data_IF_437089402107
#
_entry.id   IF_437089402107
#
_cell.length_a   1.000
_cell.length_b   1.000
_cell.length_c   1.000
_cell.angle_alpha   90.00
_cell.angle_beta   90.00
_cell.angle_gamma   90.00
#
_symmetry.space_group_name_H-M   'P 1'
#
loop_
_entity.id
_entity.type
_entity.pdbx_description
1 polymer ?
#
# COMPACT_ATOMS: atom_id res chain seq x y z
N UNK A 1 -6.94 -20.38 -30.76
CA UNK A 1 -7.72 -21.14 -30.14
C UNK A 1 -7.89 -19.67 -29.35
N UNK A 2 -9.07 -19.48 -28.54
CA UNK A 2 -9.05 -18.34 -27.39
C UNK A 2 -8.29 -18.27 -26.34
N UNK A 3 -8.17 -18.87 -25.97
CA UNK A 3 -5.97 -18.60 -24.99
C UNK A 3 -5.04 -17.67 -25.86
N UNK A 4 -4.89 -18.02 -26.84
CA UNK A 4 -3.67 -17.60 -28.05
C UNK A 4 -4.57 -15.90 -27.89
N UNK A 5 -5.39 -15.82 -28.34
CA UNK A 5 -5.98 -14.88 -28.26
C UNK A 5 -6.28 -13.79 -27.27
N UNK A 6 -6.41 -13.77 -26.31
CA UNK A 6 -6.50 -13.16 -24.80
C UNK A 6 -4.94 -13.30 -24.86
N UNK A 7 -4.22 -13.92 -24.53
CA UNK A 7 -2.85 -13.79 -24.69
C UNK A 7 -2.00 -13.25 -25.54
N UNK A 8 -1.79 -12.99 -26.62
CA UNK A 8 -1.88 -11.66 -27.67
C UNK A 8 -2.06 -10.36 -28.07
N UNK A 9 -4.07 -10.45 -28.08
CA UNK A 9 -4.30 -9.30 -28.36
C UNK A 9 -4.94 -8.50 -26.93
N UNK A 10 -5.55 -9.38 -26.10
CA UNK A 10 -6.80 -8.60 -24.72
C UNK A 10 -5.79 -8.33 -23.75
N UNK A 11 -4.74 -9.28 -23.64
CA UNK A 11 -4.03 -9.08 -22.43
C UNK A 11 -3.04 -8.34 -22.28
N UNK A 12 -2.01 -7.56 -23.64
CA UNK A 12 -1.43 -6.92 -23.90
C UNK A 12 -2.05 -4.92 -24.40
N UNK A 13 -3.25 -5.58 -24.51
CA UNK A 13 -4.08 -4.18 -24.22
C UNK A 13 -4.30 -3.72 -22.81
N UNK A 14 -5.05 -4.71 -22.41
CA UNK A 14 -5.40 -4.13 -20.72
C UNK A 14 -4.25 -4.16 -19.27
N UNK A 15 -3.02 -4.59 -20.27
CA UNK A 15 -1.62 -5.11 -19.11
C UNK A 15 -1.61 -4.13 -18.30
N UNK A 16 -1.84 -2.47 -18.40
CA UNK A 16 -1.68 -1.25 -17.93
C UNK A 16 -2.58 -1.29 -16.82
N UNK A 17 -3.65 -1.10 -17.30
CA UNK A 17 -4.82 -1.40 -16.24
C UNK A 17 -4.64 -2.53 -15.71
N UNK A 18 -4.07 -3.66 -15.75
CA UNK A 18 -3.69 -4.82 -15.32
C UNK A 18 -2.83 -4.69 -13.82
N UNK A 19 -1.69 -4.31 -14.27
CA UNK A 19 -0.67 -3.66 -13.54
C UNK A 19 -1.06 -2.42 -12.30
N UNK A 20 -1.81 -1.37 -12.73
CA UNK A 20 -2.86 -0.69 -11.92
C UNK A 20 -3.15 -1.13 -10.64
N UNK A 21 -4.09 -2.38 -11.32
CA UNK A 21 -5.12 -3.02 -10.59
C UNK A 21 -4.47 -3.91 -8.89
N UNK A 22 -3.36 -4.55 -9.94
CA UNK A 22 -2.62 -5.75 -8.83
C UNK A 22 -2.00 -4.47 -8.07
N UNK A 23 -1.38 -3.76 -7.92
CA UNK A 23 -0.80 -2.64 -7.28
C UNK A 23 -2.36 -2.33 -6.01
N UNK A 24 -3.14 -1.68 -6.59
CA UNK A 24 -4.23 -1.52 -5.62
C UNK A 24 -4.39 -2.41 -4.89
N UNK A 25 -5.36 -3.68 -5.89
CA UNK A 25 -5.39 -5.09 -5.17
C UNK A 25 -4.27 -5.04 -3.97
N UNK A 26 -3.14 -5.08 -4.13
CA UNK A 26 -1.85 -5.28 -2.82
C UNK A 26 -1.88 -4.40 -1.72
N UNK A 27 -2.08 -3.22 -1.79
CA UNK A 27 -2.21 -2.09 -1.73
C UNK A 27 -3.62 -2.15 -0.02
N UNK A 28 -4.77 -2.27 -0.82
CA UNK A 28 -6.00 -2.86 -0.12
C UNK A 28 -6.14 -4.03 0.61
N UNK A 29 -5.04 -5.17 0.01
CA UNK A 29 -4.74 -6.51 0.83
C UNK A 29 -3.94 -5.95 2.02
N UNK A 30 -3.06 -5.22 2.24
CA UNK A 30 -2.31 -4.76 3.36
C UNK A 30 -2.71 -3.83 4.25
N UNK A 31 -3.66 -3.10 3.80
CA UNK A 31 -4.78 -2.31 4.89
C UNK A 31 -5.74 -3.41 5.84
N UNK A 32 -5.98 -4.52 5.23
CA UNK A 32 -6.45 -5.35 5.81
C UNK A 32 -6.20 -5.93 7.35
N UNK A 33 -5.88 -5.27 8.19
CA UNK A 33 -4.95 -5.64 9.44
C UNK A 33 -6.49 -5.81 10.36
N UNK A 34 -7.26 -5.32 10.15
CA UNK A 34 -7.93 -5.87 11.40
C UNK A 34 -8.45 -7.29 10.77
N UNK A 35 -9.36 -7.46 9.87
CA UNK A 35 -9.35 -9.04 9.82
C UNK A 35 -8.21 -10.22 9.48
N UNK A 36 -7.53 -9.38 9.15
CA UNK A 36 -6.39 -10.76 9.23
C UNK A 36 -5.87 -10.64 11.13
N UNK A 37 -6.15 -10.04 11.39
CA UNK A 37 -6.14 -10.53 13.25
C UNK A 37 -6.96 -11.18 13.79
N UNK A 38 -8.35 -10.84 13.40
CA UNK A 38 -9.21 -12.01 13.65
C UNK A 38 -9.04 -13.73 13.19
N UNK A 39 -8.61 -13.78 12.51
CA UNK A 39 -8.20 -14.98 11.42
C UNK A 39 -6.76 -15.49 11.29
N UNK A 40 -5.86 -14.68 11.12
CA UNK A 40 -4.01 -15.58 11.45
C UNK A 40 -4.17 -16.00 12.72
N UNK A 41 -3.17 -17.26 12.59
CA UNK A 41 -3.12 -18.17 14.20
C UNK A 41 -1.66 -17.20 14.60
N UNK A 42 -0.74 -17.35 15.61
CA UNK A 42 -0.11 -17.04 16.25
C UNK A 42 1.36 -17.29 15.77
N UNK A 43 1.47 -18.56 14.77
CA UNK A 43 2.43 -18.57 14.26
C UNK A 43 2.75 -17.65 12.63
N UNK A 44 1.80 -17.59 12.10
CA UNK A 44 1.82 -16.99 10.76
C UNK A 44 1.00 -15.43 10.76
N UNK A 45 1.64 -14.17 11.32
CA UNK A 45 1.73 -12.75 11.38
C UNK A 45 2.24 -12.08 10.15
N UNK A 46 1.09 -11.94 9.45
CA UNK A 46 1.48 -11.03 8.47
C UNK A 46 2.18 -9.91 8.57
N UNK A 47 3.38 -8.93 7.67
CA UNK A 47 3.90 -7.48 8.21
C UNK A 47 3.43 -6.75 8.81
N UNK A 48 2.18 -6.29 8.24
CA UNK A 48 0.94 -5.40 8.57
C UNK A 48 0.74 -5.55 10.36
N UNK A 49 0.19 -7.27 10.81
CA UNK A 49 -0.32 -7.52 12.12
C UNK A 49 0.74 -7.80 13.20
N UNK A 50 2.30 -7.44 12.42
CA UNK A 50 3.37 -7.42 13.57
C UNK A 50 3.58 -6.20 13.59
N UNK A 51 3.60 -5.01 12.29
CA UNK A 51 3.52 -3.16 13.21
C UNK A 51 2.41 -3.58 13.90
N UNK A 52 1.41 -3.85 13.33
CA UNK A 52 0.28 -3.49 14.86
C UNK A 52 0.59 -4.13 16.15
N UNK A 53 1.07 -5.29 16.24
CA UNK A 53 2.00 -5.64 17.78
C UNK A 53 2.61 -5.16 18.30
N UNK A 54 3.41 -4.24 17.47
CA UNK A 54 4.30 -3.46 17.89
C UNK A 54 4.44 -2.22 18.40
N UNK A 55 2.79 -1.69 18.29
CA UNK A 55 2.43 -0.90 18.71
C UNK A 55 2.45 -0.52 20.14
N UNK A 56 1.39 -1.87 20.30
CA UNK A 56 1.16 -2.36 21.75
C UNK A 56 2.04 -2.95 22.69
N UNK A 57 2.98 -3.27 21.92
CA UNK A 57 4.16 -4.42 22.93
C UNK A 57 5.59 -3.49 23.10
N UNK A 58 6.31 -2.89 22.37
CA UNK A 58 7.48 -2.24 21.97
C UNK A 58 7.07 -1.00 21.95
N UNK A 59 7.37 -0.24 23.78
CA UNK A 59 7.65 1.36 23.70
C UNK A 59 9.02 2.04 22.66
N UNK A 60 9.30 1.57 21.93
CA UNK A 60 10.06 1.83 20.76
C UNK A 60 10.00 3.29 19.72
N UNK A 61 10.85 3.78 20.13
CA UNK A 61 10.19 5.25 19.74
C UNK A 61 10.32 5.41 18.31
N UNK A 62 10.52 4.11 17.49
CA UNK A 62 9.92 4.01 16.30
C UNK A 62 9.02 4.22 15.32
N UNK A 63 7.95 4.13 15.93
CA UNK A 63 6.50 4.18 15.48
C UNK A 63 6.60 5.67 14.91
N UNK A 64 6.42 6.30 15.90
CA UNK A 64 6.85 7.81 15.58
C UNK A 64 7.56 8.19 15.16
N UNK A 65 8.81 7.67 14.95
CA UNK A 65 9.88 8.45 14.00
C UNK A 65 9.36 7.96 12.44
N UNK A 66 8.72 6.85 12.50
CA UNK A 66 8.38 6.41 10.72
C UNK A 66 7.12 7.37 10.46
N UNK A 67 5.97 7.54 11.30
CA UNK A 67 5.10 8.66 10.95
C UNK A 67 5.51 10.00 11.08
N UNK A 68 6.62 10.80 11.50
CA UNK A 68 7.12 11.80 11.18
C UNK A 68 7.77 12.02 9.97
N UNK A 69 8.55 10.89 9.25
CA UNK A 69 9.46 11.06 8.15
C UNK A 69 7.87 10.42 6.95
N UNK A 70 7.40 9.52 7.23
CA UNK A 70 6.29 9.75 6.02
C UNK A 70 5.52 11.19 5.69
N UNK A 71 4.87 11.83 6.97
CA UNK A 71 4.57 13.46 6.91
C UNK A 71 5.59 14.53 6.34
N UNK A 72 6.43 14.29 6.30
CA UNK A 72 7.45 14.93 6.25
C UNK A 72 7.61 14.73 4.90
N UNK A 73 7.65 13.59 4.13
CA UNK A 73 7.61 13.03 2.85
C UNK A 73 6.68 13.93 2.33
N UNK A 74 5.53 13.23 2.34
CA UNK A 74 4.01 14.04 1.88
C UNK A 74 3.86 15.30 2.06
N UNK A 75 4.54 16.21 3.04
CA UNK A 75 4.95 18.10 2.51
C UNK A 75 5.60 18.22 1.61
N UNK A 76 6.99 17.88 1.21
CA UNK A 76 7.65 17.89 0.36
C UNK A 76 6.86 17.54 -1.32
N UNK A 77 6.15 16.72 -1.36
CA UNK A 77 5.50 16.05 -2.52
C UNK A 77 4.18 17.36 -2.52
N UNK A 78 3.59 17.39 -1.41
CA UNK A 78 1.99 18.43 -1.81
C UNK A 78 2.68 19.74 -1.84
N UNK A 79 3.23 20.33 -1.45
CA UNK A 79 3.45 21.86 -1.14
C UNK A 79 4.08 22.53 -2.34
N UNK A 80 4.66 21.76 -3.18
CA UNK A 80 5.09 22.24 -4.69
C UNK A 80 4.23 22.77 -5.56
N UNK A 81 3.01 21.58 -5.57
CA UNK A 81 1.58 21.67 -6.15
C UNK A 81 1.05 22.49 -5.85
N UNK A 82 0.59 22.35 -4.18
CA UNK A 82 0.05 23.64 -3.98
C UNK A 82 0.73 25.30 -4.17
N UNK A 83 1.88 25.17 -4.41
CA UNK A 83 2.63 26.62 -4.40
C UNK A 83 1.97 26.75 -6.09
N UNK A 84 2.61 25.64 -7.12
CA UNK A 84 2.24 25.92 -8.84
C UNK A 84 0.90 26.41 -8.46
N UNK A 85 -0.14 25.70 -7.82
CA UNK A 85 -1.92 26.25 -7.91
C UNK A 85 -1.88 27.51 -7.25
N UNK A 86 -1.29 28.33 -6.36
CA UNK A 86 -1.54 29.56 -5.84
C UNK A 86 -1.02 30.57 -6.82
N UNK A 87 -0.44 30.19 -8.29
CA UNK A 87 0.32 31.14 -8.87
C UNK A 87 -0.37 31.11 -10.39
N UNK A 88 -1.69 30.11 -10.68
CA UNK A 88 -2.47 30.38 -11.53
C UNK A 88 -3.94 31.04 -10.78
#
# INVERSE_FOLDING_TARGET
GPVTTFARVTFPQIRLAVFGSALFAFNVSFDEVVVTLFISGVRTKTLPVKVWDAIFYEITPILPAISTVIILASLVVLTPLLLVRRKA
#
